data_IF_587324314816
#
_entry.id   IF_587324314816
#
_cell.length_a   1.000
_cell.length_b   1.000
_cell.length_c   1.000
_cell.angle_alpha   90.00
_cell.angle_beta   90.00
_cell.angle_gamma   90.00
#
_symmetry.space_group_name_H-M   'P 1'
#
loop_
_entity.id
_entity.type
_entity.pdbx_description
1 polymer ?
#
# COMPACT_ATOMS: atom_id res chain seq x y z
N UNK A 1 -20.20 -17.41 -7.65
CA UNK A 1 -20.30 -16.93 -5.96
C UNK A 1 -20.16 -15.69 -5.22
N UNK A 2 -20.88 -14.96 -5.21
CA UNK A 2 -20.29 -13.66 -4.54
C UNK A 2 -19.64 -14.13 -3.01
N UNK A 3 -18.60 -13.27 -3.58
CA UNK A 3 -17.46 -12.65 -2.15
C UNK A 3 -17.62 -12.08 -1.46
N UNK A 4 -17.40 -12.15 -0.10
CA UNK A 4 -17.43 -12.07 1.21
C UNK A 4 -17.63 -10.72 0.73
N UNK A 5 -18.43 -9.99 1.53
CA UNK A 5 -18.43 -8.65 2.00
C UNK A 5 -17.40 -8.26 2.37
N UNK A 6 -16.64 -9.06 3.32
CA UNK A 6 -15.53 -8.64 4.08
C UNK A 6 -14.31 -8.68 3.66
N UNK A 7 -14.25 -9.11 2.31
CA UNK A 7 -12.97 -9.16 1.19
C UNK A 7 -12.97 -7.79 0.24
N UNK A 8 -12.08 -7.45 0.48
CA UNK A 8 -11.22 -6.00 -0.78
C UNK A 8 -10.43 -7.18 -1.93
N UNK A 9 -10.85 -6.89 -2.46
CA UNK A 9 -9.95 -7.48 -3.71
C UNK A 9 -9.33 -5.95 -4.97
N UNK A 10 -8.52 -5.96 -4.86
CA UNK A 10 -7.66 -4.93 -5.43
C UNK A 10 -7.27 -5.05 -6.42
N UNK A 11 -7.11 -4.59 -7.86
CA UNK A 11 -5.89 -4.81 -8.92
C UNK A 11 -5.72 -3.18 -9.75
N UNK A 12 -4.52 -2.68 -9.60
CA UNK A 12 -4.55 -1.39 -9.92
C UNK A 12 -3.12 -1.40 -10.91
N UNK A 13 -2.95 -0.28 -12.03
CA UNK A 13 -1.69 -0.10 -12.30
C UNK A 13 -1.93 1.49 -12.82
N UNK A 14 -0.25 1.68 -12.69
CA UNK A 14 -0.09 3.32 -12.31
C UNK A 14 1.37 3.46 -13.40
N UNK A 15 0.85 4.28 -14.15
CA UNK A 15 2.08 4.88 -14.82
C UNK A 15 3.16 5.48 -13.87
N UNK A 16 4.25 5.53 -14.11
CA UNK A 16 5.59 6.53 -13.03
C UNK A 16 6.51 7.00 -13.94
N UNK A 17 6.94 8.09 -13.31
CA UNK A 17 7.74 8.82 -14.23
C UNK A 17 9.50 8.50 -14.75
N UNK A 18 9.75 7.39 -13.89
CA UNK A 18 10.98 6.99 -12.93
C UNK A 18 11.62 5.85 -13.54
N UNK A 19 12.56 5.36 -13.75
CA UNK A 19 12.84 3.92 -14.14
C UNK A 19 12.41 3.04 -13.01
N UNK A 20 12.44 1.27 -12.98
CA UNK A 20 12.38 0.57 -11.62
C UNK A 20 13.28 0.91 -10.67
N UNK A 21 14.55 1.29 -10.74
CA UNK A 21 15.53 1.23 -9.95
C UNK A 21 15.81 2.27 -9.42
N UNK A 22 15.27 3.70 -9.74
CA UNK A 22 15.03 4.83 -8.91
C UNK A 22 13.54 4.90 -8.54
N UNK A 23 12.78 4.22 -8.86
CA UNK A 23 11.13 3.95 -8.02
C UNK A 23 11.78 2.99 -6.80
N UNK A 24 12.51 1.97 -6.69
CA UNK A 24 13.24 1.10 -6.19
C UNK A 24 14.17 2.04 -4.54
N UNK A 25 14.44 3.01 -5.25
CA UNK A 25 15.20 3.35 -4.22
C UNK A 25 14.82 4.57 -3.44
N UNK A 26 13.71 5.34 -4.30
CA UNK A 26 12.65 6.29 -3.39
C UNK A 26 11.70 5.47 -2.23
N UNK A 27 11.56 4.33 -2.78
CA UNK A 27 10.73 3.71 -2.14
C UNK A 27 11.92 2.69 -0.45
N UNK A 28 12.76 2.93 -0.43
CA UNK A 28 14.00 2.22 0.23
C UNK A 28 13.44 2.99 1.36
N UNK A 29 13.32 4.44 1.01
CA UNK A 29 12.88 5.23 2.24
C UNK A 29 11.90 5.30 3.48
N UNK A 30 11.56 4.18 3.91
CA UNK A 30 10.15 3.72 4.29
C UNK A 30 10.39 4.74 5.64
N UNK A 31 11.45 5.12 6.09
CA UNK A 31 11.21 6.48 7.57
C UNK A 31 10.63 7.33 6.87
N UNK A 32 10.37 7.53 5.93
CA UNK A 32 9.86 8.92 5.36
C UNK A 32 8.29 8.97 4.88
N UNK A 33 7.77 7.56 4.93
CA UNK A 33 6.40 7.48 4.70
C UNK A 33 5.08 8.04 5.79
N UNK A 34 5.49 8.09 6.65
CA UNK A 34 4.73 8.59 7.39
C UNK A 34 4.23 10.59 7.21
N UNK A 35 5.65 11.16 6.60
CA UNK A 35 5.98 12.12 6.39
C UNK A 35 4.89 12.50 4.97
N UNK A 36 5.08 11.67 4.35
CA UNK A 36 4.29 11.61 2.36
C UNK A 36 2.94 11.66 2.09
N UNK A 37 2.67 10.55 3.43
CA UNK A 37 1.36 9.72 3.68
C UNK A 37 0.20 10.02 5.04
N UNK A 38 -1.00 11.12 4.56
CA UNK A 38 -0.64 11.61 6.04
C UNK A 38 -2.05 10.66 6.17
N UNK A 39 -2.72 9.78 6.14
CA UNK A 39 -3.20 8.67 5.83
C UNK A 39 -2.72 7.84 7.21
N UNK A 40 -1.16 7.81 6.97
CA UNK A 40 -0.87 6.91 7.92
C UNK A 40 -0.01 7.57 8.99
N UNK A 41 -0.14 6.61 10.04
CA UNK A 41 0.33 7.67 11.46
C UNK A 41 1.11 6.69 12.43
N UNK A 42 1.88 6.83 13.20
CA UNK A 42 2.48 5.54 13.87
C UNK A 42 3.28 4.64 13.27
N UNK A 43 3.59 4.99 11.93
CA UNK A 43 4.98 4.25 11.75
C UNK A 43 5.82 3.62 12.32
N UNK A 44 6.72 2.38 12.12
CA UNK A 44 7.77 1.91 12.64
C UNK A 44 7.96 0.79 11.37
N UNK A 45 9.30 0.31 11.42
CA UNK A 45 9.90 -0.90 10.82
C UNK A 45 10.83 -1.34 11.56
N UNK A 46 10.38 -2.76 11.75
CA UNK A 46 11.16 -3.82 12.33
C UNK A 46 11.77 -4.42 11.50
N UNK A 47 12.82 -4.46 11.43
CA UNK A 47 14.05 -5.16 10.55
C UNK A 47 15.03 -4.40 9.77
N UNK A 48 15.61 -4.94 8.59
CA UNK A 48 15.95 -4.35 8.17
C UNK A 48 16.15 -3.49 6.64
N UNK A 49 14.67 -3.09 6.50
CA UNK A 49 14.50 -2.16 5.77
C UNK A 49 13.67 -2.77 4.95
N UNK A 50 13.41 -2.50 3.21
CA UNK A 50 12.73 -2.79 2.28
C UNK A 50 13.48 -4.11 1.60
N UNK A 51 13.24 -5.47 2.60
CA UNK A 51 14.20 -6.53 2.72
C UNK A 51 12.95 -7.57 2.99
N UNK A 52 12.84 -8.93 2.65
CA UNK A 52 12.32 -10.60 2.92
C UNK A 52 12.36 -10.07 4.72
N UNK A 53 11.37 -10.44 5.34
CA UNK A 53 11.35 -10.49 7.23
C UNK A 53 11.42 -9.47 7.86
N UNK A 54 11.23 -8.05 6.97
CA UNK A 54 11.01 -7.24 7.52
C UNK A 54 8.94 -6.85 8.24
N UNK A 55 8.95 -6.27 9.18
CA UNK A 55 7.41 -6.01 9.00
C UNK A 55 7.46 -4.34 9.60
N UNK A 56 6.33 -4.12 8.71
CA UNK A 56 6.01 -2.22 8.99
C UNK A 56 4.36 -2.38 9.54
N UNK A 57 4.52 -1.31 10.88
CA UNK A 57 3.67 -1.54 11.71
C UNK A 57 2.54 0.30 11.15
N UNK A 58 1.59 0.63 11.13
CA UNK A 58 1.25 1.49 10.52
C UNK A 58 -0.38 1.49 11.22
N UNK A 59 -0.29 2.86 11.60
CA UNK A 59 -2.39 2.71 11.69
C UNK A 59 -2.60 4.04 10.24
N UNK A 60 -3.98 3.49 9.81
CA UNK A 60 -4.39 3.74 8.61
C UNK A 60 -5.55 4.56 8.66
N UNK A 61 -5.33 5.79 8.59
CA UNK A 61 -6.65 6.77 8.91
C UNK A 61 -7.43 7.19 7.43
N UNK A 62 -7.92 6.41 7.26
CA UNK A 62 -8.97 6.55 5.70
C UNK A 62 -9.83 7.96 6.15
N UNK A 63 -10.83 8.89 4.65
CA UNK A 63 -11.38 9.38 5.15
C UNK A 63 -12.71 8.36 5.93
N UNK A 64 -12.91 7.72 6.39
CA UNK A 64 -13.84 7.31 7.40
C UNK A 64 -13.65 7.52 9.01
N UNK A 65 -14.87 7.22 9.77
CA UNK A 65 -14.60 7.78 11.07
C UNK A 65 -13.67 6.35 11.95
N UNK A 66 -12.91 5.51 11.56
CA UNK A 66 -12.22 4.70 11.49
C UNK A 66 -10.62 4.52 11.80
N UNK A 67 -10.15 4.05 12.47
CA UNK A 67 -8.78 4.01 12.49
C UNK A 67 -8.17 2.31 12.57
N UNK A 68 -7.34 1.76 11.52
CA UNK A 68 -7.57 0.78 11.25
C UNK A 68 -5.66 0.12 11.00
N UNK A 69 -5.21 -0.41 12.76
CA UNK A 69 -4.29 -0.88 12.73
C UNK A 69 -2.93 -1.92 11.33
N UNK A 70 -2.48 -2.12 11.02
CA UNK A 70 -1.64 -2.72 9.51
C UNK A 70 -0.51 -3.37 10.16
N UNK A 71 -0.31 -4.64 10.14
CA UNK A 71 1.13 -4.89 10.07
C UNK A 71 1.33 -5.19 8.63
N UNK A 72 2.56 -4.91 7.97
CA UNK A 72 3.03 -5.73 6.84
C UNK A 72 4.08 -6.03 6.67
N UNK A 73 4.28 -7.39 6.62
CA UNK A 73 5.02 -8.53 6.52
C UNK A 73 5.57 -8.57 5.31
N UNK A 74 7.01 -8.18 4.96
CA UNK A 74 7.47 -8.42 3.81
C UNK A 74 8.01 -9.93 3.50
N UNK A 75 7.39 -10.74 2.41
CA UNK A 75 7.59 -11.79 2.28
C UNK A 75 8.76 -12.01 1.73
N UNK A 76 9.13 -11.60 0.25
CA UNK A 76 9.92 -11.83 -0.44
C UNK A 76 9.68 -9.75 -1.41
N UNK A 77 11.23 -9.68 -1.22
CA UNK A 77 11.90 -8.04 -2.10
C UNK A 77 12.61 -8.66 -3.32
N UNK A 78 12.55 -8.42 -4.51
CA UNK A 78 13.17 -8.84 -5.58
C UNK A 78 13.40 -7.02 -6.07
N UNK A 79 14.79 -6.35 -6.17
CA UNK A 79 15.04 -5.77 -6.61
C UNK A 79 15.23 -5.53 -8.09
N UNK A 80 14.80 -4.54 -8.78
CA UNK A 80 13.72 -3.70 -8.78
C UNK A 80 12.30 -3.83 -9.20
N UNK A 81 12.08 -5.24 -9.03
CA UNK A 81 10.82 -5.64 -9.91
C UNK A 81 9.32 -5.89 -9.15
N UNK A 82 9.85 -6.56 -7.62
CA UNK A 82 8.57 -6.89 -7.26
C UNK A 82 8.39 -7.15 -5.56
N UNK A 83 7.69 -6.48 -5.06
CA UNK A 83 7.73 -6.86 -3.27
C UNK A 83 6.28 -7.84 -3.17
N UNK A 84 6.75 -9.06 -2.26
CA UNK A 84 4.94 -9.80 -1.82
C UNK A 84 5.19 -9.58 -0.33
N UNK A 85 3.72 -9.28 0.22
CA UNK A 85 3.64 -8.72 1.48
C UNK A 85 2.55 -9.95 1.92
N UNK A 86 2.65 -10.02 3.16
CA UNK A 86 1.20 -10.62 3.96
C UNK A 86 0.90 -9.55 4.68
N UNK A 87 -0.40 -9.39 5.28
CA UNK A 87 -1.12 -7.91 5.92
C UNK A 87 -1.62 -8.79 7.33
N UNK A 88 -1.51 -7.72 8.16
CA UNK A 88 -2.26 -8.25 9.53
C UNK A 88 -2.56 -7.93 10.14
N UNK A 89 -3.25 -8.03 11.12
CA UNK A 89 -4.25 -6.65 12.23
C UNK A 89 -5.11 -6.92 11.87
N UNK A 90 -6.35 -5.55 11.78
CA UNK A 90 -7.35 -5.08 11.79
C UNK A 90 -7.80 -5.27 10.61
N UNK A 91 -6.92 -5.80 9.39
CA UNK A 91 -7.00 -6.04 7.81
C UNK A 91 -6.05 -7.64 7.66
N UNK A 92 -6.40 -8.64 7.28
CA UNK A 92 -5.76 -9.73 6.63
C UNK A 92 -5.52 -10.57 5.64
N UNK A 93 -4.66 -10.61 4.62
CA UNK A 93 -4.47 -11.07 3.66
C UNK A 93 -3.34 -10.74 2.44
N UNK A 94 -3.36 -10.62 1.55
CA UNK A 94 -1.93 -10.44 0.64
C UNK A 94 -2.09 -9.09 -0.35
N UNK A 95 -0.53 -9.02 -0.46
CA UNK A 95 -0.61 -7.57 -1.05
C UNK A 95 0.77 -8.54 -2.24
N UNK A 96 0.95 -7.69 -3.44
CA UNK A 96 1.90 -7.69 -4.41
C UNK A 96 2.39 -6.58 -4.98
N UNK A 97 3.20 -5.67 -5.31
CA UNK A 97 4.15 -4.86 -5.93
C UNK A 97 4.68 -5.55 -7.32
N UNK A 98 4.34 -5.36 -8.41
CA UNK A 98 5.01 -5.01 -9.73
C UNK A 98 5.79 -3.98 -9.97
N UNK A 99 6.93 -3.84 -10.44
CA UNK A 99 7.29 -3.14 -11.26
C UNK A 99 7.85 -3.05 -12.40
N UNK A 100 7.40 -2.89 -13.50
CA UNK A 100 8.13 -3.22 -15.29
C UNK A 100 8.06 -2.39 -15.72
N UNK A 101 9.71 -1.92 -16.16
CA UNK A 101 10.33 -1.01 -17.36
C UNK A 101 9.20 -0.96 -18.31
N UNK A 102 8.85 0.58 -18.56
CA UNK A 102 7.39 1.59 -19.37
C UNK A 102 8.42 2.45 -20.12
N UNK A 103 8.72 2.41 -21.11
CA UNK A 103 9.67 3.11 -21.83
C UNK A 103 10.77 4.05 -20.66
N UNK A 104 11.29 4.90 -20.79
CA UNK A 104 11.72 5.75 -19.70
C UNK A 104 11.27 5.57 -18.19
N UNK A 105 10.27 5.39 -18.04
CA UNK A 105 9.12 5.09 -16.92
C UNK A 105 9.07 3.69 -16.29
N UNK A 106 8.05 3.85 -15.41
CA UNK A 106 7.47 2.63 -14.64
C UNK A 106 5.89 1.90 -14.65
N UNK A 107 5.72 1.38 -15.22
CA UNK A 107 4.63 0.60 -14.61
C UNK A 107 4.20 -0.48 -13.47
N UNK A 108 3.86 0.71 -12.25
CA UNK A 108 3.61 0.06 -11.00
C UNK A 108 2.39 -0.84 -11.54
N UNK A 109 2.27 -2.26 -10.94
CA UNK A 109 0.85 -3.14 -11.16
C UNK A 109 0.72 -3.58 -9.25
N UNK A 110 -0.51 -3.04 -8.99
CA UNK A 110 -0.70 -3.34 -7.46
C UNK A 110 -1.58 -4.31 -7.25
N UNK A 111 -1.56 -5.17 -6.54
CA UNK A 111 -2.87 -6.52 -6.34
C UNK A 111 -3.06 -6.71 -5.20
N UNK A 112 -3.71 -6.48 -4.27
CA UNK A 112 -4.08 -7.29 -3.00
C UNK A 112 -5.57 -7.43 -2.89
N UNK A 113 -5.71 -8.59 -1.66
CA UNK A 113 -6.80 -9.39 -1.27
C UNK A 113 -7.04 -9.28 0.38
N UNK A 114 -8.07 -8.56 0.60
CA UNK A 114 -7.68 -8.70 2.29
C UNK A 114 -8.98 -8.41 3.01
N UNK A 115 -9.06 -9.19 4.13
CA UNK A 115 -10.13 -9.49 4.63
C UNK A 115 -10.28 -8.66 5.89
N UNK A 116 -11.23 -7.98 6.05
CA UNK A 116 -12.04 -6.77 7.16
C UNK A 116 -11.88 -7.79 8.16
N UNK A 117 -11.07 -7.14 9.61
CA UNK A 117 -10.77 -8.18 10.99
C UNK A 117 -11.83 -7.76 11.74
N UNK A 118 -11.51 -6.15 11.94
CA UNK A 118 -11.81 -5.00 13.19
C UNK A 118 -13.51 -5.03 12.79
N UNK A 119 -14.50 -5.39 13.86
CA UNK A 119 -15.86 -4.97 14.18
C UNK A 119 -16.40 -4.02 13.51
N UNK A 120 -16.13 -2.74 14.10
CA UNK A 120 -17.06 -1.79 12.89
C UNK A 120 -16.47 -1.47 12.06
N UNK A 121 -15.47 -1.37 11.18
CA UNK A 121 -15.09 -1.91 9.91
C UNK A 121 -16.35 -3.27 9.16
N UNK A 122 -16.36 -4.36 9.92
CA UNK A 122 -17.30 -5.30 9.36
C UNK A 122 -18.82 -5.41 9.43
N UNK A 123 -18.89 -4.26 9.91
CA UNK A 123 -20.58 -3.94 10.32
C UNK A 123 -20.28 -2.87 8.82
N UNK A 124 -19.37 -1.84 9.11
CA UNK A 124 -19.78 -1.00 8.08
C UNK A 124 -20.12 -2.13 6.62
N UNK A 125 -18.73 -2.89 6.62
CA UNK A 125 -18.85 -3.48 5.40
C UNK A 125 -20.32 -4.29 4.50
N UNK A 126 -20.90 -4.79 5.77
CA UNK A 126 -22.38 -4.97 5.60
C UNK A 126 -23.11 -4.37 5.35
N UNK A 127 -23.56 -2.79 5.52
CA UNK A 127 -24.30 -2.08 5.68
C UNK A 127 -24.27 -0.96 4.83
N UNK A 128 -22.76 -0.82 4.60
CA UNK A 128 -22.19 0.01 3.38
C UNK A 128 -20.99 -0.73 2.62
N UNK A 129 -21.08 -1.80 1.40
CA UNK A 129 -19.82 -1.99 1.20
C UNK A 129 -19.28 -1.20 0.15
N UNK A 130 -19.95 -0.20 -0.30
CA UNK A 130 -19.25 0.56 -1.62
C UNK A 130 -18.52 1.65 -0.85
N UNK A 131 -18.66 2.07 1.09
CA UNK A 131 -17.84 2.88 1.89
C UNK A 131 -16.64 2.46 1.80
N UNK A 132 -16.69 1.36 2.11
CA UNK A 132 -15.18 0.63 2.50
C UNK A 132 -14.32 0.44 0.89
N UNK A 133 -14.79 0.08 -0.10
CA UNK A 133 -14.11 0.54 -1.52
C UNK A 133 -13.55 2.06 -1.48
N UNK A 134 -14.66 2.64 -1.76
CA UNK A 134 -14.46 4.73 -1.37
C UNK A 134 -13.18 4.36 -0.90
N UNK A 135 -13.32 4.31 0.48
CA UNK A 135 -12.02 4.70 1.54
C UNK A 135 -10.93 4.39 0.91
N UNK A 136 -10.59 2.73 0.88
CA UNK A 136 -9.87 2.38 -0.07
C UNK A 136 -9.12 3.03 -1.17
N UNK A 137 -10.08 3.27 -1.96
CA UNK A 137 -9.48 3.62 -3.52
C UNK A 137 -9.08 5.08 -3.41
N UNK A 138 -9.52 6.05 -2.27
CA UNK A 138 -9.25 7.16 -1.98
C UNK A 138 -7.53 7.39 -1.11
N UNK A 139 -7.56 6.21 -0.60
CA UNK A 139 -6.05 5.92 -0.05
C UNK A 139 -5.11 5.68 -1.04
N UNK A 140 -5.14 4.76 -1.91
CA UNK A 140 -4.34 4.67 -3.20
C UNK A 140 -4.26 5.62 -4.00
N UNK A 141 -5.61 6.16 -4.36
CA UNK A 141 -5.09 7.33 -5.53
C UNK A 141 -4.15 8.67 -4.47
N UNK A 142 -4.78 8.56 -3.16
CA UNK A 142 -3.37 9.83 -2.18
C UNK A 142 -1.80 9.12 -2.22
N UNK A 143 -1.90 7.72 -2.29
CA UNK A 143 -0.99 7.59 -2.08
C UNK A 143 0.12 7.50 -3.61
N UNK A 144 -0.31 7.58 -4.70
CA UNK A 144 -0.03 7.02 -5.66
C UNK A 144 0.49 8.55 -6.59
N UNK A 145 -0.32 9.70 -5.92
CA UNK A 145 -0.37 10.78 -6.22
C UNK A 145 1.10 11.77 -5.77
N UNK A 146 1.05 11.51 -4.26
CA UNK A 146 1.92 11.76 -3.59
C UNK A 146 3.37 11.17 -3.72
N UNK A 147 3.60 9.90 -4.17
CA UNK A 147 4.75 9.22 -4.74
C UNK A 147 5.22 9.94 -5.87
N UNK A 148 4.02 9.76 -7.13
CA UNK A 148 4.94 10.23 -7.86
C UNK A 148 5.25 11.79 -8.10
N UNK A 149 4.51 12.86 -6.94
CA UNK A 149 5.39 13.94 -6.74
C UNK A 149 6.92 13.84 -5.71
N UNK A 150 7.12 12.58 -5.11
CA UNK A 150 8.78 12.74 -4.29
C UNK A 150 9.48 11.72 -5.66
N UNK A 151 8.80 11.29 -6.67
CA UNK A 151 9.68 10.82 -8.12
C UNK A 151 10.33 11.65 -8.64
N UNK A 152 9.53 13.19 -9.05
CA UNK A 152 9.79 14.37 -9.88
C UNK A 152 10.52 14.92 -9.10
N UNK A 153 10.29 15.45 -7.73
CA UNK A 153 11.71 16.20 -6.72
C UNK A 153 12.95 15.16 -6.86
N UNK A 154 13.29 13.93 -6.62
CA UNK A 154 14.16 13.43 -6.62
C UNK A 154 14.76 13.23 -8.18
N UNK A 155 14.07 13.45 -9.25
CA UNK A 155 14.60 13.83 -10.48
C UNK A 155 15.52 15.06 -10.90
N UNK A 156 15.17 16.03 -9.84
CA UNK A 156 15.21 17.97 -10.18
C UNK A 156 16.97 17.68 -9.43
N UNK A 157 17.38 16.62 -8.52
CA UNK A 157 18.60 16.79 -7.62
C UNK A 157 19.29 15.62 -8.14
#
# INVERSE_FOLDING_TARGET
>A
MAGSPYVITYEGAFPLPSSPDEVWMVLQHLERFESWWGWLTEFRVDGPGLQAGSVLRGTVVPPLPYRIRVQIELLECVRPERIDAAVHGDLDGRAQLLLDPDGDGTRARVSSSIEVRQRPLRAAARLAPGLLRWGHDRVVESTVSTFRTHLRDGDER
#
